data_IF_596606634616
#
_entry.id   IF_596606634616
#
_cell.length_a   1.000
_cell.length_b   1.000
_cell.length_c   1.000
_cell.angle_alpha   90.00
_cell.angle_beta   90.00
_cell.angle_gamma   90.00
#
_symmetry.space_group_name_H-M   'P 1'
#
loop_
_entity.id
_entity.type
_entity.pdbx_description
1 polymer ?
#
# COMPACT_ATOMS: atom_id res chain seq x y z
N UNK A 1 -4.52 7.28 0.03
CA UNK A 1 -5.00 6.60 -1.52
C UNK A 1 -4.29 5.10 -2.17
N UNK A 2 -5.02 3.69 -1.83
CA UNK A 2 -4.73 2.28 -1.95
C UNK A 2 -5.32 1.99 -3.02
N UNK A 3 -4.49 0.67 -3.74
CA UNK A 3 -5.39 -0.55 -3.94
C UNK A 3 -4.96 -1.64 -2.69
N UNK A 4 -6.15 -2.27 -2.93
CA UNK A 4 -5.90 -3.72 -2.28
C UNK A 4 -6.43 -5.13 -2.88
N UNK A 5 -4.95 -5.72 -2.28
CA UNK A 5 -4.84 -7.01 -2.99
C UNK A 5 -6.24 -7.83 -2.60
N UNK A 6 -6.49 -8.92 -3.25
CA UNK A 6 -7.91 -10.24 -3.08
C UNK A 6 -6.81 -10.94 -2.29
N UNK A 7 -7.93 -11.50 -1.67
CA UNK A 7 -8.11 -12.48 -0.36
C UNK A 7 -6.96 -13.83 -0.47
N UNK A 8 -6.79 -13.75 -1.87
CA UNK A 8 -5.79 -15.26 -2.46
C UNK A 8 -4.54 -14.44 -2.41
N UNK A 9 -4.24 -13.17 -2.90
CA UNK A 9 -2.86 -12.65 -2.51
C UNK A 9 -2.31 -12.41 -0.87
N UNK A 10 -3.32 -12.07 -0.59
CA UNK A 10 -3.17 -11.71 1.27
C UNK A 10 -2.61 -13.18 1.71
N UNK A 11 -3.36 -14.41 1.43
CA UNK A 11 -3.45 -15.53 2.18
C UNK A 11 -1.47 -15.98 1.80
N UNK A 12 -1.44 -16.13 0.60
CA UNK A 12 0.02 -16.69 0.19
C UNK A 12 1.00 -15.82 1.06
N UNK A 13 0.79 -14.28 0.83
CA UNK A 13 1.57 -13.67 1.84
C UNK A 13 2.10 -13.90 2.89
N UNK A 14 0.70 -13.68 3.58
CA UNK A 14 0.38 -14.29 5.44
C UNK A 14 1.59 -15.69 5.42
N UNK A 15 1.25 -16.40 4.59
CA UNK A 15 2.26 -17.69 5.03
C UNK A 15 3.21 -17.50 4.79
N UNK A 16 3.60 -16.83 3.72
CA UNK A 16 5.61 -16.53 3.69
C UNK A 16 5.60 -15.95 4.87
N UNK A 17 4.57 -14.76 5.80
CA UNK A 17 5.12 -14.18 6.74
C UNK A 17 5.21 -14.50 7.77
N UNK A 18 4.65 -15.65 8.39
CA UNK A 18 4.56 -16.59 9.13
C UNK A 18 5.87 -17.25 9.93
N UNK A 19 6.41 -17.97 8.06
CA UNK A 19 7.76 -18.27 8.10
C UNK A 19 8.94 -17.52 8.54
N UNK A 20 8.52 -16.23 8.87
CA UNK A 20 9.89 -15.15 9.29
C UNK A 20 9.82 -14.66 10.48
N UNK A 21 8.35 -14.47 11.01
CA UNK A 21 7.75 -13.54 12.22
C UNK A 21 8.43 -13.97 13.33
N UNK A 22 8.65 -15.05 13.58
CA UNK A 22 9.11 -15.94 15.24
C UNK A 22 10.85 -15.48 14.89
N UNK A 23 10.99 -15.10 13.54
CA UNK A 23 12.67 -14.44 13.89
C UNK A 23 12.55 -13.18 14.46
N UNK A 24 11.54 -12.61 14.05
CA UNK A 24 11.92 -11.13 14.30
C UNK A 24 10.02 -10.79 15.69
N UNK A 25 10.32 -11.13 16.91
CA UNK A 25 9.16 -11.31 17.36
C UNK A 25 9.48 -9.29 17.80
N UNK A 26 10.03 -9.20 18.04
CA UNK A 26 10.46 -7.28 18.70
C UNK A 26 9.63 -6.28 17.37
N UNK A 27 9.85 -7.08 16.35
CA UNK A 27 8.56 -6.04 15.39
C UNK A 27 7.53 -6.28 15.93
N UNK A 28 6.43 -4.71 15.18
CA UNK A 28 5.39 -4.31 14.88
C UNK A 28 4.86 -5.00 13.94
N UNK A 29 4.58 -6.29 13.63
CA UNK A 29 3.93 -6.97 12.43
C UNK A 29 2.57 -6.44 11.94
N UNK A 30 2.14 -6.09 10.97
CA UNK A 30 0.88 -5.43 10.22
C UNK A 30 0.39 -6.76 10.26
N UNK A 31 -1.17 -6.81 10.33
CA UNK A 31 -2.10 -7.94 9.90
C UNK A 31 -2.46 -7.70 9.16
N UNK A 32 -3.33 -8.46 8.65
CA UNK A 32 -3.63 -9.21 7.02
C UNK A 32 -4.91 -8.11 6.51
N UNK A 33 -5.54 -7.56 7.53
CA UNK A 33 -6.78 -6.37 7.23
C UNK A 33 -6.22 -5.03 6.84
N UNK A 34 -4.89 -4.88 7.26
CA UNK A 34 -4.65 -3.61 7.04
C UNK A 34 -3.57 -3.70 5.77
N UNK A 35 -3.22 -4.51 5.35
CA UNK A 35 -1.97 -4.56 3.92
C UNK A 35 -2.80 -4.35 2.95
N UNK A 36 -2.18 -3.12 2.37
CA UNK A 36 -2.97 -2.59 1.38
C UNK A 36 -1.69 -1.82 0.51
N UNK A 37 -1.81 -1.23 -1.01
CA UNK A 37 -1.05 -0.88 -1.50
C UNK A 37 -0.85 0.53 -1.46
N UNK A 38 0.14 1.14 -0.70
CA UNK A 38 -0.28 2.82 -0.45
C UNK A 38 0.17 3.51 -2.09
N UNK A 39 -0.52 4.62 -2.53
CA UNK A 39 -0.34 5.10 -3.67
C UNK A 39 0.15 6.46 -3.29
N UNK A 40 -0.82 7.24 -2.52
CA UNK A 40 -0.71 8.36 -1.94
C UNK A 40 -0.85 8.87 -0.42
N UNK A 41 -0.32 9.26 0.59
CA UNK A 41 -0.54 9.82 1.90
C UNK A 41 -1.45 11.26 1.05
N UNK A 42 -2.52 11.51 1.74
CA UNK A 42 -3.00 12.81 1.64
C UNK A 42 -3.13 13.63 2.80
N UNK A 43 -3.10 13.37 3.90
CA UNK A 43 -2.89 13.99 5.08
C UNK A 43 -4.76 14.02 5.38
N UNK A 44 -5.13 15.09 6.39
CA UNK A 44 -6.30 15.35 6.45
C UNK A 44 -6.89 16.07 5.53
N UNK A 45 -8.14 15.73 4.38
CA UNK A 45 -8.33 16.28 3.91
C UNK A 45 -9.60 17.46 4.28
N UNK A 46 -9.72 18.49 4.03
CA UNK A 46 -10.97 19.25 4.49
C UNK A 46 -12.06 19.04 3.52
N UNK A 47 -13.27 19.12 4.02
CA UNK A 47 -14.67 18.33 3.66
C UNK A 47 -14.89 19.52 2.17
N UNK A 48 -14.56 20.38 2.38
CA UNK A 48 -14.65 21.79 1.10
C UNK A 48 -13.79 21.21 -0.31
N UNK A 49 -13.11 20.53 -0.17
CA UNK A 49 -12.25 19.97 -1.05
C UNK A 49 -12.58 18.44 -1.33
N UNK A 50 -13.00 17.56 -0.86
CA UNK A 50 -13.35 16.19 -0.70
C UNK A 50 -14.02 16.02 -1.91
N UNK A 51 -15.10 17.02 -2.52
CA UNK A 51 -16.00 16.35 -3.76
C UNK A 51 -14.88 17.03 -4.83
N UNK A 52 -14.19 18.12 -5.20
CA UNK A 52 -13.10 18.19 -6.27
C UNK A 52 -11.93 17.33 -6.01
N UNK A 53 -11.72 16.48 -4.98
CA UNK A 53 -10.96 15.86 -4.64
C UNK A 53 -11.36 14.09 -5.34
N UNK A 54 -12.43 13.83 -5.35
CA UNK A 54 -13.42 13.09 -5.54
C UNK A 54 -13.38 12.98 -7.18
N UNK A 55 -13.42 14.01 -7.83
CA UNK A 55 -14.11 13.91 -9.33
C UNK A 55 -12.49 13.68 -10.00
N UNK A 56 -12.04 14.23 -9.92
CA UNK A 56 -10.18 14.35 -10.26
C UNK A 56 -9.60 12.90 -9.93
N UNK A 57 -10.22 11.83 -8.89
CA UNK A 57 -9.73 10.88 -8.80
C UNK A 57 -10.56 9.93 -9.20
N UNK A 58 -11.43 9.78 -10.06
CA UNK A 58 -12.61 9.54 -10.51
C UNK A 58 -11.78 9.35 -12.00
N UNK A 59 -11.45 10.74 -12.72
CA UNK A 59 -10.75 10.94 -14.00
C UNK A 59 -9.28 10.35 -13.83
N UNK A 60 -8.94 10.44 -13.26
CA UNK A 60 -7.60 9.59 -13.00
C UNK A 60 -7.47 8.19 -12.92
N UNK A 61 -8.73 7.64 -11.93
CA UNK A 61 -8.84 6.13 -12.37
C UNK A 61 -9.22 5.45 -13.95
N UNK A 62 -10.27 6.50 -14.64
CA UNK A 62 -10.83 5.75 -15.70
C UNK A 62 -9.75 6.06 -16.81
N UNK A 63 -8.22 6.63 -16.68
CA UNK A 63 -7.35 6.64 -17.04
C UNK A 63 -6.11 5.66 -17.21
N UNK A 64 -6.61 4.89 -15.96
CA UNK A 64 -5.82 3.51 -16.04
C UNK A 64 -6.06 2.30 -16.20
N UNK A 65 -5.66 1.21 -17.10
CA UNK A 65 -6.60 0.01 -17.04
C UNK A 65 -5.96 -0.65 -15.66
N UNK A 66 -6.68 -1.55 -15.62
CA UNK A 66 -6.56 -2.86 -14.32
C UNK A 66 -5.40 -2.95 -14.27
N UNK A 67 -4.41 -3.36 -13.36
CA UNK A 67 -2.69 -3.24 -12.95
C UNK A 67 -2.90 -4.98 -12.85
N UNK A 68 -1.73 -5.55 -13.71
CA UNK A 68 -1.54 -6.90 -13.49
C UNK A 68 -0.10 -7.26 -12.35
N UNK A 69 -0.33 -7.19 -11.21
CA UNK A 69 0.58 -7.39 -9.94
C UNK A 69 0.75 -8.88 -9.16
N UNK A 70 2.02 -8.50 -8.52
CA UNK A 70 2.56 -9.83 -7.54
C UNK A 70 3.48 -9.25 -6.18
N UNK A 71 3.08 -9.85 -5.60
CA UNK A 71 3.80 -9.87 -4.28
C UNK A 71 5.39 -10.79 -4.08
N UNK A 72 6.05 -10.18 -4.33
CA UNK A 72 7.47 -10.63 -4.52
C UNK A 72 9.17 -10.16 -3.48
N UNK A 73 9.68 -11.00 -2.57
CA UNK A 73 10.48 -10.66 -2.39
C UNK A 73 10.59 -9.64 -0.78
N UNK A 74 11.39 -9.97 -0.14
CA UNK A 74 11.64 -8.81 1.08
C UNK A 74 12.27 -7.16 0.84
N UNK A 75 12.00 -6.50 1.72
CA UNK A 75 12.79 -5.31 1.72
C UNK A 75 12.62 -4.49 2.69
N UNK A 76 12.98 -3.54 2.67
CA UNK A 76 13.14 -2.63 3.92
C UNK A 76 13.80 -0.75 3.86
N UNK A 77 13.01 -0.22 4.44
CA UNK A 77 13.83 1.60 4.34
C UNK A 77 14.42 1.57 5.84
N UNK A 78 15.12 1.39 5.50
CA UNK A 78 16.46 1.85 6.47
C UNK A 78 15.92 0.63 7.37
N UNK A 79 16.59 0.86 9.09
CA UNK A 79 15.69 0.50 9.84
C UNK A 79 14.64 0.24 10.79
N UNK A 80 13.75 0.96 9.90
CA UNK A 80 12.24 0.96 10.66
C UNK A 80 11.02 0.02 9.84
N UNK A 81 11.33 0.11 9.11
CA UNK A 81 10.07 -0.53 7.79
C UNK A 81 10.49 -1.82 6.73
N UNK A 82 9.96 -2.88 7.36
CA UNK A 82 10.29 -4.02 6.21
C UNK A 82 8.64 -3.94 5.70
N UNK A 83 9.38 -4.69 4.05
CA UNK A 83 8.17 -4.61 3.24
C UNK A 83 8.36 -5.99 2.15
N UNK A 84 7.25 -5.88 1.56
CA UNK A 84 7.43 -6.80 0.31
C UNK A 84 7.19 -5.89 -0.87
N UNK A 85 8.00 -6.42 -1.85
CA UNK A 85 7.91 -6.04 -3.18
C UNK A 85 7.08 -5.92 -4.21
N UNK A 86 6.80 -4.95 -5.20
CA UNK A 86 5.42 -5.49 -5.64
C UNK A 86 5.69 -5.18 -7.46
N UNK A 87 5.86 -6.32 -8.00
CA UNK A 87 5.96 -6.68 -9.41
C UNK A 87 5.30 -6.86 -10.63
N UNK A 88 5.15 -7.25 -11.88
CA UNK A 88 4.25 -7.02 -12.92
C UNK A 88 4.34 -5.45 -12.89
N UNK A 89 2.92 -4.71 -13.33
CA UNK A 89 2.97 -3.51 -14.10
C UNK A 89 3.48 -2.49 -13.30
N UNK A 90 4.73 -2.71 -12.86
CA UNK A 90 5.36 -1.63 -12.32
C UNK A 90 4.87 -0.26 -12.48
N UNK A 91 5.87 -0.04 -13.85
CA UNK A 91 5.55 1.58 -14.82
C UNK A 91 4.32 2.12 -14.90
N UNK A 92 2.73 0.80 -14.86
CA UNK A 92 1.95 1.44 -15.17
C UNK A 92 0.86 2.00 -13.71
N UNK A 93 1.57 1.07 -13.08
CA UNK A 93 1.71 1.43 -11.40
C UNK A 93 1.81 2.92 -10.84
N UNK A 94 3.09 2.98 -11.03
CA UNK A 94 3.93 3.93 -11.23
C UNK A 94 3.31 5.50 -11.53
N UNK A 95 2.72 4.96 -12.80
CA UNK A 95 2.16 6.17 -13.45
C UNK A 95 0.78 6.61 -12.98
N UNK A 96 0.04 5.21 -12.14
CA UNK A 96 -1.17 5.45 -11.75
C UNK A 96 -1.05 5.97 -9.82
N UNK A 97 0.67 6.34 -9.72
CA UNK A 97 0.08 6.79 -7.87
C UNK A 97 0.88 8.25 -8.72
N UNK A 98 1.57 8.77 -9.41
CA UNK A 98 1.80 10.22 -9.99
C UNK A 98 0.43 10.65 -10.41
N UNK A 99 -0.37 10.12 -11.32
CA UNK A 99 -1.99 10.68 -11.38
C UNK A 99 -2.42 11.00 -10.32
N UNK A 100 -2.73 10.06 -8.97
CA UNK A 100 -3.34 10.38 -7.82
C UNK A 100 -2.57 11.23 -7.13
N UNK A 101 -1.52 11.74 -7.05
CA UNK A 101 -0.19 12.60 -6.54
C UNK A 101 -1.14 13.80 -7.12
N UNK A 102 -1.16 14.27 -8.84
CA UNK A 102 -1.41 15.62 -9.72
C UNK A 102 -2.91 15.70 -8.88
N UNK A 103 -3.89 14.58 -8.69
CA UNK A 103 -5.17 15.12 -8.49
C UNK A 103 -5.45 15.84 -7.02
N UNK A 104 -4.78 15.19 -6.15
CA UNK A 104 -4.59 16.15 -4.75
C UNK A 104 -4.11 16.95 -4.51
N UNK A 105 -3.02 17.33 -5.17
CA UNK A 105 -1.83 18.86 -5.74
C UNK A 105 -2.97 19.95 -6.21
N UNK A 106 -3.74 19.64 -7.16
CA UNK A 106 -4.96 20.58 -7.87
C UNK A 106 -6.14 20.53 -7.46
N UNK A 107 -6.40 19.64 -6.41
CA UNK A 107 -7.50 20.17 -5.07
C UNK A 107 -6.89 20.61 -3.48
N UNK A 108 -5.18 21.48 -4.33
CA UNK A 108 -4.95 21.56 -3.22
C UNK A 108 -4.13 20.77 -1.59
N UNK A 109 -4.42 19.55 -1.70
CA UNK A 109 -4.00 18.99 -1.15
C UNK A 109 -2.43 18.56 -0.85
N UNK A 110 -1.91 18.94 0.23
CA UNK A 110 -0.38 19.09 0.33
C UNK A 110 0.03 16.92 0.12
N UNK A 111 0.88 16.24 -1.31
CA UNK A 111 1.34 15.09 -0.56
C UNK A 111 2.98 14.99 -1.07
N UNK A 112 3.49 14.15 -0.31
CA UNK A 112 4.77 13.83 -0.62
C UNK A 112 5.56 14.13 -1.84
N UNK A 113 6.56 14.62 -1.96
CA UNK A 113 7.31 14.86 -3.32
C UNK A 113 8.48 13.93 -3.19
N UNK A 114 8.35 12.68 -2.78
CA UNK A 114 9.48 11.65 -2.34
C UNK A 114 8.99 10.96 -3.95
N UNK A 115 10.36 10.15 -4.70
CA UNK A 115 9.85 9.56 -5.64
C UNK A 115 8.82 8.05 -5.39
N UNK A 116 8.06 7.63 -6.02
CA UNK A 116 6.78 6.44 -5.68
C UNK A 116 7.69 5.58 -5.31
N UNK A 117 7.56 4.78 -4.50
CA UNK A 117 8.12 3.41 -4.43
C UNK A 117 7.23 2.12 -3.91
N UNK A 118 6.76 1.35 -5.34
CA UNK A 118 5.91 0.07 -4.67
C UNK A 118 5.85 -0.98 -3.82
N UNK A 119 5.38 -0.64 -2.58
CA UNK A 119 5.13 -1.73 -1.68
C UNK A 119 4.36 -1.96 -0.68
N UNK A 120 4.07 -3.02 -0.14
CA UNK A 120 3.47 -3.29 0.85
C UNK A 120 3.86 -3.65 1.98
N UNK A 121 3.72 -2.43 3.25
CA UNK A 121 4.34 -2.68 4.79
C UNK A 121 3.79 -3.95 5.00
N UNK A 122 5.03 -4.90 5.66
CA UNK A 122 5.07 -6.11 6.72
C UNK A 122 5.04 -5.72 8.32
N UNK A 123 5.91 -4.69 8.31
CA UNK A 123 6.17 -4.43 9.93
C UNK A 123 6.84 -3.49 10.04
N UNK A 124 7.00 -2.65 10.64
CA UNK A 124 7.49 -1.44 11.63
C UNK A 124 8.48 -1.65 12.79
N UNK A 125 9.56 -1.42 12.91
CA UNK A 125 10.27 -1.51 14.07
C UNK A 125 10.41 0.12 14.72
N UNK A 126 10.85 0.31 15.77
CA UNK A 126 11.17 1.67 16.85
C UNK A 126 12.46 1.85 15.85
N UNK A 127 13.18 1.26 15.12
CA UNK A 127 14.39 1.57 14.89
C UNK A 127 15.67 1.58 15.74
N UNK A 128 16.65 1.12 15.07
CA UNK A 128 17.84 0.10 15.71
C UNK A 128 18.48 -1.27 15.48
N UNK A 129 17.29 -2.39 15.11
CA UNK A 129 17.07 -3.05 14.23
C UNK A 129 18.07 -3.79 13.19
N UNK A 130 18.58 -4.35 12.93
CA UNK A 130 18.71 -5.00 11.56
C UNK A 130 17.54 -5.36 10.50
N UNK A 131 16.98 -5.20 9.70
CA UNK A 131 16.15 -6.06 9.31
C UNK A 131 16.86 -6.34 8.02
N UNK A 132 18.02 -6.46 7.76
CA UNK A 132 18.27 -7.43 6.60
C UNK A 132 18.51 -8.98 6.58
N UNK A 133 18.27 -9.62 7.87
CA UNK A 133 18.01 -11.07 8.12
C UNK A 133 16.74 -10.96 7.57
N UNK A 134 16.06 -10.84 8.08
CA UNK A 134 14.32 -11.16 7.88
C UNK A 134 13.69 -10.48 6.25
N UNK A 135 14.64 -9.27 6.03
CA UNK A 135 14.46 -9.12 4.55
C UNK A 135 14.67 -10.12 3.54
N UNK A 136 16.04 -10.77 3.96
CA UNK A 136 16.58 -11.73 2.67
C UNK A 136 15.43 -13.24 3.34
N UNK A 137 14.91 -13.45 4.20
CA UNK A 137 14.63 -14.61 4.40
C UNK A 137 13.15 -14.49 3.55
N UNK A 138 12.57 -13.55 3.06
CA UNK A 138 11.28 -13.30 2.39
C UNK A 138 11.64 -13.18 1.05
N UNK A 139 13.29 -12.88 0.50
CA UNK A 139 13.75 -12.65 -0.78
C UNK A 139 13.11 -13.97 -1.52
N UNK A 140 13.35 -15.42 -1.07
CA UNK A 140 12.39 -16.67 -2.82
C UNK A 140 11.10 -16.15 -2.14
N UNK A 141 10.31 -15.51 -1.68
CA UNK A 141 8.66 -15.44 -2.03
C UNK A 141 8.50 -14.78 -2.96
N UNK A 142 7.72 -15.59 -4.15
CA UNK A 142 7.14 -15.10 -5.26
C UNK A 142 5.80 -15.47 -5.08
N UNK A 143 4.87 -14.53 -4.94
CA UNK A 143 3.01 -14.64 -4.99
C UNK A 143 2.34 -15.08 -6.34
N UNK A 144 1.66 -15.39 -6.84
CA UNK A 144 0.93 -15.75 -7.84
C UNK A 144 0.15 -14.12 -8.45
N UNK A 145 0.11 -14.19 -9.82
CA UNK A 145 -0.17 -12.45 -10.18
C UNK A 145 -1.77 -12.48 -9.85
N UNK A 146 -1.97 -11.42 -9.69
CA UNK A 146 -3.04 -11.20 -9.18
C UNK A 146 -3.92 -9.21 -9.88
N UNK A 147 -5.61 -9.44 -10.39
CA UNK A 147 -5.38 -7.62 -10.79
C UNK A 147 -5.71 -7.16 -9.56
N UNK A 148 -5.33 -5.76 -9.81
CA UNK A 148 -5.77 -4.61 -9.40
C UNK A 148 -7.21 -3.97 -10.14
N UNK A 149 -8.00 -3.77 -9.59
CA UNK A 149 -9.35 -3.00 -10.34
C UNK A 149 -10.20 -1.95 -9.92
N UNK A 150 -9.33 -1.44 -8.89
CA UNK A 150 -10.36 -0.51 -8.40
C UNK A 150 -8.73 0.45 -7.78
N UNK A 151 -9.01 1.96 -7.32
CA UNK A 151 -8.50 2.47 -6.85
C UNK A 151 -9.42 3.16 -5.67
N UNK A 152 -8.84 2.89 -4.28
CA UNK A 152 -9.72 3.26 -3.39
C UNK A 152 -8.73 4.85 -2.35
N UNK A 153 -9.90 5.25 -1.89
CA UNK A 153 -9.75 6.65 -0.99
C UNK A 153 -9.76 5.79 0.58
N UNK A 154 -8.79 5.82 1.16
CA UNK A 154 -8.64 5.18 2.29
C UNK A 154 -8.62 6.24 3.71
N UNK A 155 -10.09 5.78 4.52
CA UNK A 155 -9.56 6.64 5.95
C UNK A 155 -8.82 6.01 6.67
N UNK A 156 -7.45 6.55 7.34
CA UNK A 156 -7.23 6.00 8.50
C UNK A 156 -8.11 6.14 9.89
N UNK A 157 -8.40 4.91 10.47
CA UNK A 157 -8.69 5.35 11.68
C UNK A 157 -7.93 5.55 13.04
N UNK A 158 -6.83 5.75 13.58
CA UNK A 158 -5.83 5.57 15.00
C UNK A 158 -7.05 4.92 15.90
N UNK A 159 -6.38 3.73 16.19
CA UNK A 159 -6.81 3.00 17.23
C UNK A 159 -7.68 1.88 17.13
N UNK A 160 -8.36 2.03 16.09
CA UNK A 160 -9.83 1.60 15.83
C UNK A 160 -9.46 0.43 15.06
N UNK A 161 -8.59 -0.05 14.69
CA UNK A 161 -7.81 -1.24 14.35
C UNK A 161 -6.99 -2.44 15.07
N UNK A 162 -7.25 -3.70 14.74
CA UNK A 162 -6.60 -5.02 15.73
C UNK A 162 -5.87 -4.67 16.66
N UNK A 163 -5.77 -4.97 18.06
CA UNK A 163 -5.02 -4.91 18.61
C UNK A 163 -4.48 -3.11 19.66
N UNK A 164 -5.42 -2.44 19.15
CA UNK A 164 -5.46 -0.33 19.37
C UNK A 164 -4.46 0.09 18.09
N UNK A 165 -4.58 -0.73 16.94
CA UNK A 165 -3.69 -0.26 15.77
C UNK A 165 -4.67 0.35 14.88
N UNK A 166 -3.96 1.48 13.51
CA UNK A 166 -4.82 1.89 12.55
C UNK A 166 -5.64 0.84 12.24
N UNK A 167 -6.83 1.39 12.33
CA UNK A 167 -7.86 0.40 11.29
C UNK A 167 -8.01 1.62 9.75
N UNK A 168 -8.33 0.62 8.76
CA UNK A 168 -8.25 1.47 7.16
C UNK A 168 -9.72 1.19 6.74
N UNK A 169 -10.37 1.95 6.25
CA UNK A 169 -11.80 1.40 5.45
C UNK A 169 -11.54 2.21 4.09
N UNK A 170 -12.40 1.32 3.12
CA UNK A 170 -12.32 2.02 1.85
C UNK A 170 -13.50 3.34 2.01
N UNK A 171 -14.14 4.24 1.94
CA UNK A 171 -14.72 5.62 2.09
C UNK A 171 -15.31 6.11 0.83
N UNK A 172 -14.86 5.36 -0.71
CA UNK A 172 -14.71 6.02 -2.25
C UNK A 172 -13.80 4.85 -2.80
N UNK A 173 -14.55 4.48 -3.95
CA UNK A 173 -13.46 3.28 -4.92
C UNK A 173 -14.39 3.61 -6.25
N UNK A 174 -13.01 3.54 -7.23
CA UNK A 174 -13.20 4.19 -8.76
C UNK A 174 -12.62 2.83 -9.23
N UNK A 175 -13.41 2.32 -10.60
CA UNK A 175 -12.68 1.16 -11.09
C UNK A 175 -11.67 1.89 -11.95
N UNK A 176 -10.79 1.06 -11.92
CA UNK A 176 -9.91 1.50 -12.99
C UNK A 176 -10.01 1.00 -14.72
N UNK A 177 -10.68 1.63 -15.83
CA UNK A 177 -11.25 1.28 -17.12
C UNK A 177 -10.26 1.54 -18.08
N UNK A 178 -9.29 2.10 -18.25
CA UNK A 178 -8.21 2.88 -19.13
C UNK A 178 -8.14 2.78 -20.49
#
# INVERSE_FOLDING_TARGET
MALWPPPDAVSELLAAVEEVRDDAPHLRWTRPEQWHLTLAFLGDVPDDRRPGLDERLARAANRHPPLTLRFAGGGRFGSRLLFTRVDGDREPLTRLAASVTAAARRSKIPVDDRPYRPHLTLARSRGGEDLRPVAARLEPFAGAAWTASHLDLVESRLGKGPGGTAGYVSIASWPLTG
#
